data_IF_465932356086
#
_entry.id   IF_465932356086
#
_cell.length_a   1.000
_cell.length_b   1.000
_cell.length_c   1.000
_cell.angle_alpha   90.00
_cell.angle_beta   90.00
_cell.angle_gamma   90.00
#
_symmetry.space_group_name_H-M   'P 1'
#
loop_
_entity.id
_entity.type
_entity.pdbx_description
1 polymer ?
#
# COMPACT_ATOMS: atom_id res chain seq x y z
N UNK A 1 12.32 -13.55 -12.37
CA UNK A 1 10.59 -13.02 -12.78
C UNK A 1 10.08 -13.68 -12.35
N UNK A 2 8.60 -12.76 -11.65
CA UNK A 2 7.47 -13.64 -11.36
C UNK A 2 6.73 -14.43 -12.18
N UNK A 3 6.93 -15.44 -12.69
CA UNK A 3 5.95 -16.64 -13.99
C UNK A 3 4.45 -16.78 -13.85
N UNK A 4 3.84 -15.99 -14.94
CA UNK A 4 2.64 -15.91 -15.30
C UNK A 4 2.42 -17.37 -15.34
N UNK A 5 0.83 -16.94 -14.71
CA UNK A 5 0.67 -18.95 -15.47
C UNK A 5 0.09 -18.80 -17.15
N UNK A 6 -0.62 -19.91 -17.43
CA UNK A 6 -1.04 -19.69 -18.72
C UNK A 6 -2.25 -19.21 -19.32
N UNK A 7 -2.67 -18.41 -18.70
CA UNK A 7 -3.74 -17.53 -18.40
C UNK A 7 -3.40 -16.05 -18.58
N UNK A 8 -2.15 -16.03 -18.73
CA UNK A 8 -1.05 -14.64 -18.29
C UNK A 8 -1.35 -13.70 -17.08
N UNK A 9 -1.47 -14.56 -16.52
CA UNK A 9 -2.25 -14.06 -15.19
C UNK A 9 -0.82 -14.48 -13.87
N UNK A 10 -0.38 -13.20 -13.38
CA UNK A 10 0.52 -13.42 -12.29
C UNK A 10 0.17 -13.99 -11.50
N UNK A 11 -0.46 -12.98 -10.83
CA UNK A 11 -1.13 -13.90 -9.27
C UNK A 11 -2.77 -12.97 -9.08
N UNK A 12 -3.50 -13.68 -8.44
CA UNK A 12 -5.24 -12.85 -8.22
C UNK A 12 -5.24 -12.73 -6.39
N UNK A 13 -5.43 -11.30 -6.00
CA UNK A 13 -5.21 -10.77 -4.69
C UNK A 13 -6.62 -10.77 -3.97
N UNK A 14 -6.92 -11.50 -3.04
CA UNK A 14 -8.04 -11.86 -1.89
C UNK A 14 -8.03 -10.57 -0.62
N UNK A 15 -8.90 -10.10 -0.60
CA UNK A 15 -9.15 -9.74 0.45
C UNK A 15 -9.25 -10.79 1.65
N UNK A 16 -8.67 -10.26 2.78
CA UNK A 16 -8.89 -10.88 4.24
C UNK A 16 -8.50 -10.19 5.49
N UNK A 17 -9.38 -9.84 5.84
CA UNK A 17 -9.58 -8.52 7.24
C UNK A 17 -9.05 -9.21 8.80
N UNK A 18 -9.15 -10.34 9.00
CA UNK A 18 -9.07 -11.07 10.15
C UNK A 18 -9.35 -12.45 10.53
N UNK A 19 -10.17 -13.12 11.48
CA UNK A 19 -11.05 -14.41 11.43
C UNK A 19 -12.21 -14.02 10.67
N UNK A 20 -13.11 -14.94 11.04
CA UNK A 20 -14.56 -15.02 10.22
C UNK A 20 -15.23 -14.34 11.11
N UNK A 21 -15.63 -13.72 12.22
CA UNK A 21 -16.08 -13.12 13.01
C UNK A 21 -15.68 -11.35 12.02
N UNK A 22 -14.14 -11.21 12.59
CA UNK A 22 -13.63 -9.62 12.25
C UNK A 22 -13.81 -9.60 10.91
N UNK A 23 -13.52 -10.56 10.14
CA UNK A 23 -13.76 -10.22 8.49
C UNK A 23 -15.32 -10.21 8.05
N UNK A 24 -16.14 -10.91 8.76
CA UNK A 24 -17.28 -10.35 8.24
C UNK A 24 -17.82 -9.45 8.76
N UNK A 25 -17.54 -8.53 10.16
CA UNK A 25 -18.01 -7.92 10.66
C UNK A 25 -17.32 -6.52 9.59
N UNK A 26 -16.05 -6.32 9.55
CA UNK A 26 -15.74 -5.32 8.55
C UNK A 26 -16.21 -4.99 7.28
N UNK A 27 -16.30 -6.48 6.83
CA UNK A 27 -16.86 -6.18 5.42
C UNK A 27 -18.18 -6.47 4.79
N UNK A 28 -19.00 -6.36 6.41
CA UNK A 28 -20.95 -6.19 6.40
C UNK A 28 -21.38 -7.17 5.14
N UNK A 29 -20.93 -8.54 5.92
CA UNK A 29 -21.50 -9.49 5.30
C UNK A 29 -21.32 -10.67 5.88
N UNK A 30 -22.67 -11.32 6.45
CA UNK A 30 -22.30 -12.59 7.16
C UNK A 30 -21.29 -13.95 6.73
N UNK A 31 -21.28 -13.70 5.06
CA UNK A 31 -20.60 -15.15 4.05
C UNK A 31 -19.31 -14.33 3.70
N UNK A 32 -18.47 -12.98 4.05
CA UNK A 32 -17.62 -12.28 3.19
C UNK A 32 -16.49 -13.34 3.19
N UNK A 33 -16.54 -13.85 4.35
CA UNK A 33 -15.18 -14.81 4.88
C UNK A 33 -15.33 -16.54 4.07
N UNK A 34 -16.09 -16.73 4.63
CA UNK A 34 -16.34 -18.18 3.41
C UNK A 34 -16.45 -17.94 2.23
N UNK A 35 -16.86 -16.86 1.73
CA UNK A 35 -16.49 -16.18 0.03
C UNK A 35 -15.28 -16.39 -0.26
N UNK A 36 -14.05 -15.53 0.62
CA UNK A 36 -12.72 -15.03 0.14
C UNK A 36 -12.09 -16.76 -0.10
N UNK A 37 -12.73 -16.91 1.22
CA UNK A 37 -11.36 -18.70 1.54
C UNK A 37 -11.96 -19.63 0.46
N UNK A 38 -13.01 -19.52 0.09
CA UNK A 38 -13.52 -20.41 -1.15
C UNK A 38 -13.08 -20.05 -2.18
N UNK A 39 -13.15 -18.46 -2.89
CA UNK A 39 -12.61 -18.30 -3.77
C UNK A 39 -10.87 -18.16 -3.93
N UNK A 40 -9.96 -18.38 -2.84
CA UNK A 40 -8.82 -18.76 -2.54
C UNK A 40 -8.59 -19.68 -2.98
N UNK A 41 -9.17 -21.28 -2.46
CA UNK A 41 -9.47 -22.30 -3.09
C UNK A 41 -9.84 -22.46 -4.58
N UNK A 42 -10.59 -21.75 -4.95
CA UNK A 42 -11.30 -22.07 -6.57
C UNK A 42 -9.84 -21.77 -7.26
N UNK A 43 -8.76 -20.33 -6.77
CA UNK A 43 -7.89 -19.78 -7.54
C UNK A 43 -6.82 -20.82 -7.40
N UNK A 44 -6.44 -21.67 -6.23
CA UNK A 44 -5.34 -22.54 -6.35
C UNK A 44 -5.68 -23.62 -7.01
N UNK A 45 -6.75 -24.14 -7.34
CA UNK A 45 -6.93 -25.43 -8.07
C UNK A 45 -7.64 -25.47 -9.92
N UNK A 46 -6.67 -23.64 -9.81
CA UNK A 46 -6.72 -23.34 -11.08
C UNK A 46 -5.36 -22.97 -11.40
N UNK A 47 -4.59 -23.15 -10.53
CA UNK A 47 -3.05 -22.14 -10.71
C UNK A 47 -2.94 -21.13 -10.77
N UNK A 48 -3.91 -20.14 -10.06
CA UNK A 48 -3.81 -18.82 -10.78
C UNK A 48 -3.22 -17.82 -9.42
N UNK A 49 -2.57 -18.68 -8.52
CA UNK A 49 -1.49 -17.77 -7.81
C UNK A 49 -2.14 -16.69 -6.30
N UNK A 50 -3.12 -17.33 -5.92
CA UNK A 50 -3.73 -16.48 -5.05
C UNK A 50 -2.57 -15.78 -4.09
N UNK A 51 -3.12 -14.54 -3.45
CA UNK A 51 -2.57 -13.54 -2.52
C UNK A 51 -3.46 -13.32 -1.66
N UNK A 52 -3.25 -13.31 -0.06
CA UNK A 52 -4.04 -12.58 0.68
C UNK A 52 -3.82 -10.98 0.44
N UNK A 53 -4.35 -10.39 0.97
CA UNK A 53 -4.22 -8.72 0.72
C UNK A 53 -5.28 -8.47 2.73
N UNK A 54 -4.05 -8.21 2.78
CA UNK A 54 -4.68 -7.66 4.73
C UNK A 54 -4.13 -6.04 4.67
N UNK A 55 -5.33 -5.23 5.16
CA UNK A 55 -5.11 -3.98 5.41
C UNK A 55 -5.39 -3.94 7.00
N UNK A 56 -4.23 -3.85 7.64
CA UNK A 56 -4.55 -3.35 9.03
C UNK A 56 -4.73 -1.86 9.67
N UNK A 57 -5.72 -1.83 10.44
CA UNK A 57 -6.43 -0.84 11.08
C UNK A 57 -6.38 -0.55 12.24
N UNK A 58 -6.52 0.83 13.32
CA UNK A 58 -6.65 0.60 14.65
C UNK A 58 -8.03 -0.72 15.03
N UNK A 59 -8.88 -1.01 14.21
CA UNK A 59 -10.00 -1.88 14.28
C UNK A 59 -9.38 -3.62 14.68
N UNK A 60 -8.51 -3.76 13.56
CA UNK A 60 -8.23 -5.09 13.20
C UNK A 60 -6.46 -5.46 13.31
N UNK A 61 -5.47 -4.63 13.45
CA UNK A 61 -4.41 -4.61 13.50
C UNK A 61 -4.18 -5.97 14.18
N UNK A 62 -4.77 -6.00 15.47
CA UNK A 62 -4.43 -7.54 16.38
C UNK A 62 -4.57 -9.00 15.67
N UNK A 63 -5.59 -9.05 14.50
CA UNK A 63 -5.92 -10.19 13.72
C UNK A 63 -4.54 -10.25 12.69
N UNK A 64 -3.42 -9.75 12.82
CA UNK A 64 -2.07 -9.99 11.84
C UNK A 64 -1.38 -11.63 12.04
N UNK A 65 -1.25 -12.21 13.46
CA UNK A 65 -1.10 -13.18 13.81
C UNK A 65 -1.85 -14.21 12.89
N UNK A 66 -3.17 -14.32 13.21
CA UNK A 66 -3.91 -15.22 12.64
C UNK A 66 -4.32 -15.53 11.08
N UNK A 67 -3.73 -14.00 10.30
CA UNK A 67 -3.91 -13.41 8.93
C UNK A 67 -2.28 -14.54 8.48
N UNK A 68 -1.26 -14.17 8.88
CA UNK A 68 -0.34 -14.96 8.90
C UNK A 68 -0.46 -16.35 9.10
N UNK A 69 -0.52 -16.90 9.87
CA UNK A 69 -0.30 -18.35 10.21
C UNK A 69 -1.71 -18.98 9.49
N UNK A 70 -2.72 -18.61 9.21
CA UNK A 70 -3.76 -19.12 8.19
C UNK A 70 -2.97 -18.79 6.79
N UNK A 71 -2.71 -17.66 5.88
CA UNK A 71 -1.85 -18.08 4.92
C UNK A 71 -0.66 -19.08 4.68
N UNK A 72 -0.03 -19.07 5.92
CA UNK A 72 1.04 -20.02 5.51
C UNK A 72 0.52 -21.47 5.55
N UNK A 73 -0.70 -21.90 6.80
CA UNK A 73 -1.35 -23.26 6.78
C UNK A 73 -1.74 -23.33 5.34
N UNK A 74 -2.34 -22.92 4.36
CA UNK A 74 -3.14 -22.81 3.14
C UNK A 74 -2.06 -22.76 2.17
N UNK A 75 -0.72 -22.48 2.30
CA UNK A 75 0.47 -22.30 1.42
C UNK A 75 -0.20 -21.28 0.24
N UNK A 76 -0.23 -20.08 1.38
CA UNK A 76 -0.48 -18.75 0.26
C UNK A 76 -0.03 -17.73 0.77
N UNK A 77 0.66 -16.82 0.04
CA UNK A 77 1.53 -15.59 0.74
C UNK A 77 0.65 -14.73 1.45
N UNK A 78 0.81 -13.60 2.38
CA UNK A 78 0.37 -12.63 2.86
C UNK A 78 1.43 -10.99 2.25
N UNK A 79 0.21 -10.22 1.99
CA UNK A 79 0.72 -9.12 1.62
C UNK A 79 -0.10 -8.03 2.77
N UNK A 80 0.87 -7.51 3.60
CA UNK A 80 0.32 -6.22 4.65
C UNK A 80 0.35 -5.64 4.08
N UNK A 81 -0.47 -4.22 4.00
CA UNK A 81 -0.56 -3.25 3.48
C UNK A 81 -1.62 -1.69 3.97
N UNK A 82 -0.57 -0.72 3.81
CA UNK A 82 -0.87 0.14 4.60
C UNK A 82 -2.70 0.82 4.17
N UNK A 83 -3.36 1.06 5.26
CA UNK A 83 -4.68 1.84 4.76
C UNK A 83 -4.54 3.23 4.49
N UNK A 84 -4.60 3.79 3.81
CA UNK A 84 -4.50 5.25 3.44
C UNK A 84 -5.93 5.72 3.32
N UNK A 85 -6.35 7.09 3.51
CA UNK A 85 -7.51 7.67 4.18
C UNK A 85 -7.58 8.34 3.08
N UNK A 86 -7.84 7.71 1.64
CA UNK A 86 -8.42 8.28 0.36
C UNK A 86 -9.63 7.47 -0.09
N UNK A 87 -10.65 8.88 -0.82
CA UNK A 87 -11.57 8.31 -0.95
C UNK A 87 -12.43 8.08 0.19
N UNK A 88 -13.65 7.15 0.28
CA UNK A 88 -14.34 7.11 1.67
C UNK A 88 -13.47 6.74 2.72
N UNK A 89 -12.24 6.40 2.86
CA UNK A 89 -11.42 6.45 3.77
C UNK A 89 -11.26 7.53 3.93
N UNK A 90 -11.29 8.38 3.77
CA UNK A 90 -10.93 10.15 4.25
C UNK A 90 -11.91 10.34 5.32
N UNK A 91 -12.93 9.78 5.53
CA UNK A 91 -14.51 9.91 6.40
C UNK A 91 -14.08 9.03 7.62
N UNK A 92 -13.00 8.27 7.26
CA UNK A 92 -12.73 7.03 8.56
C UNK A 92 -10.91 7.22 8.42
N UNK A 93 -10.48 8.10 8.92
CA UNK A 93 -9.46 8.56 10.04
C UNK A 93 -8.61 7.98 10.92
N UNK A 94 -10.04 8.02 11.90
CA UNK A 94 -10.24 6.66 13.13
C UNK A 94 -9.31 5.45 12.71
N UNK A 95 -9.26 5.22 12.05
CA UNK A 95 -8.46 3.70 11.74
C UNK A 95 -7.41 3.84 11.16
N UNK A 96 -6.48 4.88 11.18
CA UNK A 96 -5.09 4.89 10.83
C UNK A 96 -4.34 4.52 11.80
N UNK A 97 -3.38 3.96 11.51
CA UNK A 97 -2.34 3.32 12.90
C UNK A 97 -1.39 4.61 12.98
N UNK A 98 -1.08 4.98 14.37
CA UNK A 98 -0.03 5.58 14.73
C UNK A 98 1.27 4.63 14.13
N UNK A 99 2.29 5.59 14.31
CA UNK A 99 3.85 5.42 14.06
C UNK A 99 4.01 4.13 14.74
N UNK A 100 3.28 4.30 16.77
CA UNK A 100 3.63 3.16 17.58
C UNK A 100 2.73 1.96 16.47
N UNK A 101 1.65 1.94 16.52
CA UNK A 101 1.18 0.90 15.81
C UNK A 101 2.19 -0.16 14.88
N UNK A 102 2.33 0.82 13.80
CA UNK A 102 2.83 0.19 12.64
C UNK A 102 4.43 0.13 13.28
N UNK A 103 4.95 0.83 14.04
CA UNK A 103 6.28 -0.70 14.65
C UNK A 103 6.11 -1.44 15.28
N UNK A 104 4.65 -1.68 15.86
CA UNK A 104 4.33 -2.75 16.76
C UNK A 104 3.59 -4.05 15.40
N UNK A 105 3.32 -3.36 14.59
CA UNK A 105 2.45 -4.49 13.59
C UNK A 105 3.82 -4.83 12.71
N UNK A 106 4.69 -4.30 12.72
CA UNK A 106 5.82 -4.79 12.41
C UNK A 106 6.30 -6.29 12.72
N UNK A 107 7.16 -5.55 14.33
CA UNK A 107 7.55 -7.38 15.11
C UNK A 107 6.89 -7.68 15.27
N UNK A 108 5.10 -8.16 14.84
CA UNK A 108 4.89 -9.11 15.10
C UNK A 108 4.87 -9.36 13.66
N UNK A 109 4.63 -9.11 12.76
CA UNK A 109 4.45 -9.50 10.75
C UNK A 109 6.07 -10.41 11.19
N UNK A 110 6.91 -9.77 11.49
CA UNK A 110 8.58 -10.64 11.55
C UNK A 110 8.66 -11.66 12.33
N UNK A 111 8.09 -11.44 13.16
CA UNK A 111 7.94 -12.91 14.32
C UNK A 111 7.08 -13.99 13.51
N UNK A 112 6.18 -13.72 12.78
CA UNK A 112 5.60 -14.57 11.78
C UNK A 112 5.48 -14.83 10.23
N UNK A 113 6.61 -14.09 10.27
CA UNK A 113 7.09 -13.94 8.60
C UNK A 113 7.43 -15.77 8.03
N UNK A 114 7.08 -15.38 6.81
CA UNK A 114 7.43 -16.65 5.89
C UNK A 114 6.99 -16.73 4.44
N UNK A 115 8.01 -17.42 4.28
CA UNK A 115 7.97 -17.70 2.34
C UNK A 115 8.17 -16.29 1.69
N UNK A 116 7.44 -15.62 1.10
CA UNK A 116 7.63 -14.51 0.37
C UNK A 116 6.42 -13.71 0.62
N UNK A 117 6.21 -13.43 1.97
CA UNK A 117 4.84 -12.41 2.14
C UNK A 117 5.42 -11.32 2.28
N UNK A 118 4.57 -9.88 2.21
CA UNK A 118 5.43 -8.50 1.90
C UNK A 118 4.34 -7.58 2.87
N UNK A 119 5.12 -6.86 3.77
CA UNK A 119 4.53 -6.00 4.33
C UNK A 119 4.97 -4.30 3.43
N UNK A 120 4.10 -3.55 3.72
CA UNK A 120 3.98 -2.21 2.70
C UNK A 120 5.25 -1.68 2.67
N UNK A 121 6.14 -1.21 1.69
CA UNK A 121 7.41 -0.58 1.54
C UNK A 121 6.57 0.55 1.77
N UNK A 122 5.38 1.33 1.66
CA UNK A 122 5.33 2.60 2.61
C UNK A 122 5.06 2.94 3.64
N UNK A 123 4.96 1.91 4.59
CA UNK A 123 5.24 2.11 5.66
C UNK A 123 7.20 1.96 5.70
N UNK A 124 7.90 3.28 6.03
CA UNK A 124 9.06 3.47 6.23
C UNK A 124 9.87 2.69 7.64
N UNK A 125 10.39 1.68 7.35
CA UNK A 125 10.54 0.57 8.56
C UNK A 125 11.65 0.08 8.57
N UNK A 126 12.18 -0.13 9.10
CA UNK A 126 13.86 -0.57 9.40
C UNK A 126 14.92 0.01 7.90
N UNK A 127 15.21 -1.08 7.49
CA UNK A 127 16.02 -1.11 6.12
C UNK A 127 15.44 -1.22 4.98
N UNK A 128 13.84 -1.23 5.20
CA UNK A 128 12.68 -1.11 3.89
C UNK A 128 12.21 0.10 3.46
N UNK A 129 12.49 0.81 1.84
CA UNK A 129 12.27 1.87 1.57
C UNK A 129 10.82 1.98 1.54
N UNK A 130 10.82 3.29 1.92
CA UNK A 130 9.49 4.24 1.23
C UNK A 130 9.94 5.18 0.11
N UNK A 131 10.36 5.12 -0.73
CA UNK A 131 11.02 5.63 -1.98
C UNK A 131 9.78 6.48 -2.88
N UNK A 132 9.06 7.09 -2.39
CA UNK A 132 7.84 7.87 -3.21
C UNK A 132 8.35 8.23 -4.82
N UNK A 133 9.38 8.60 -5.23
CA UNK A 133 10.02 9.48 -6.10
C UNK A 133 10.37 8.63 -7.23
N UNK A 134 10.90 6.94 -6.54
CA UNK A 134 10.95 5.90 -7.55
C UNK A 134 9.61 5.05 -8.03
N UNK A 135 8.30 5.32 -6.80
CA UNK A 135 7.21 4.65 -6.99
C UNK A 135 6.16 5.85 -8.11
N UNK A 136 6.36 6.92 -7.74
CA UNK A 136 5.82 7.57 -9.02
C UNK A 136 5.90 8.04 -10.38
N UNK A 137 7.37 6.91 -10.38
CA UNK A 137 7.92 7.17 -11.96
C UNK A 137 7.71 5.50 -12.34
N UNK A 138 7.34 4.68 -11.58
CA UNK A 138 7.37 3.36 -12.32
C UNK A 138 5.72 2.72 -11.90
N UNK A 139 4.47 3.89 -11.69
CA UNK A 139 3.17 3.43 -11.52
C UNK A 139 2.27 4.32 -12.20
N UNK A 140 0.85 4.35 -13.03
CA UNK A 140 0.36 5.17 -13.67
C UNK A 140 -0.81 4.08 -12.88
N UNK A 141 -1.67 5.48 -13.05
CA UNK A 141 -3.38 5.28 -12.46
C UNK A 141 -4.06 5.69 -13.60
N UNK A 142 -4.98 5.30 -13.68
CA UNK A 142 -6.26 5.94 -14.63
C UNK A 142 -7.50 5.09 -13.88
N UNK A 143 -8.51 6.69 -14.05
CA UNK A 143 -9.72 6.83 -12.93
C UNK A 143 -10.94 6.28 -14.28
N UNK A 144 -11.40 5.98 -13.58
CA UNK A 144 -13.06 5.68 -14.49
C UNK A 144 -13.14 6.60 -15.83
N UNK A 145 -12.77 7.83 -15.30
CA UNK A 145 -13.06 8.70 -16.38
C UNK A 145 -11.86 8.72 -17.67
N UNK A 146 -10.56 7.80 -17.50
CA UNK A 146 -9.70 8.20 -18.64
C UNK A 146 -8.55 8.82 -17.89
N UNK A 147 -9.04 9.49 -17.23
CA UNK A 147 -7.87 10.76 -15.77
C UNK A 147 -6.34 9.68 -15.88
N UNK A 148 -4.90 9.97 -16.09
CA UNK A 148 -3.96 9.40 -15.93
C UNK A 148 -3.13 10.24 -14.55
N UNK A 149 -2.78 9.81 -14.00
CA UNK A 149 -2.07 9.99 -12.68
C UNK A 149 -1.04 9.39 -12.42
N UNK A 150 0.02 9.75 -11.58
CA UNK A 150 1.34 9.33 -11.62
C UNK A 150 1.61 8.48 -10.00
N UNK A 151 0.27 8.58 -9.23
CA UNK A 151 0.07 7.85 -8.08
C UNK A 151 -1.57 7.94 -7.81
N UNK A 152 -2.17 6.67 -7.17
CA UNK A 152 -3.11 6.39 -7.30
C UNK A 152 -3.99 7.46 -6.08
N UNK A 153 -2.94 8.22 -5.16
CA UNK A 153 -3.81 8.50 -3.66
C UNK A 153 -3.42 10.46 -4.75
N UNK A 154 -3.37 10.80 -5.99
CA UNK A 154 -2.62 12.06 -6.18
C UNK A 154 -3.94 12.58 -7.16
N UNK A 155 -5.23 11.76 -7.16
CA UNK A 155 -6.22 12.17 -8.18
C UNK A 155 -7.04 13.03 -8.33
N UNK A 156 -6.13 14.91 -8.02
CA UNK A 156 -6.63 15.93 -7.82
C UNK A 156 -6.30 16.85 -9.23
N UNK A 157 -7.09 17.44 -10.13
CA UNK A 157 -6.99 18.03 -11.30
C UNK A 157 -5.25 18.77 -11.59
N UNK A 158 -4.67 19.41 -10.69
CA UNK A 158 -3.11 19.36 -10.36
C UNK A 158 -2.13 18.65 -10.59
N UNK A 159 -2.54 17.04 -10.32
CA UNK A 159 -2.01 15.76 -10.84
C UNK A 159 -2.06 15.41 -12.10
N UNK A 160 -3.11 15.85 -12.43
CA UNK A 160 -3.25 15.13 -13.64
C UNK A 160 -2.61 15.19 -14.52
N UNK A 161 -1.76 14.05 -15.32
CA UNK A 161 -0.62 13.89 -16.95
C UNK A 161 -1.39 14.28 -17.92
N UNK A 162 -2.83 13.81 -18.24
CA UNK A 162 -3.55 13.60 -19.29
C UNK A 162 -4.98 12.96 -18.73
N UNK A 163 -5.59 12.49 -20.50
CA UNK A 163 -6.54 11.93 -20.44
C UNK A 163 -6.53 10.92 -21.26
N UNK A 164 -6.57 9.70 -21.23
CA UNK A 164 -6.37 8.34 -22.23
C UNK A 164 -7.13 8.55 -23.67
N UNK A 165 -8.12 9.05 -23.47
CA UNK A 165 -9.21 9.08 -24.85
C UNK A 165 -9.01 10.23 -25.54
N UNK A 166 -7.55 10.87 -25.35
CA UNK A 166 -7.53 12.20 -26.17
C UNK A 166 -6.27 11.64 -26.38
N UNK A 167 -5.23 11.25 -25.80
CA UNK A 167 -3.89 11.35 -25.86
C UNK A 167 -3.65 9.53 -25.91
N UNK A 168 -2.70 9.15 -26.51
CA UNK A 168 -1.63 7.69 -26.22
C UNK A 168 -1.10 7.74 -24.68
N UNK A 169 -1.18 6.64 -23.88
CA UNK A 169 -0.61 6.49 -22.96
C UNK A 169 0.74 6.70 -22.40
N UNK A 170 1.63 6.71 -23.77
CA UNK A 170 3.13 6.57 -23.89
C UNK A 170 2.94 8.12 -24.09
N UNK A 171 2.47 8.97 -24.24
CA UNK A 171 2.36 10.34 -24.61
C UNK A 171 2.06 11.19 -23.35
N UNK A 172 1.09 10.79 -22.63
CA UNK A 172 0.59 11.00 -21.25
C UNK A 172 2.36 10.79 -20.54
N UNK A 173 2.53 9.55 -20.64
CA UNK A 173 3.40 9.42 -19.11
C UNK A 173 5.02 9.94 -19.50
N UNK A 174 5.42 10.55 -21.04
CA UNK A 174 6.38 11.33 -21.51
C UNK A 174 6.28 12.96 -21.27
N UNK A 175 5.26 13.15 -20.41
CA UNK A 175 4.70 14.49 -19.54
C UNK A 175 4.70 14.35 -18.52
N UNK A 176 5.22 13.14 -17.45
CA UNK A 176 5.19 12.71 -16.29
C UNK A 176 6.33 14.03 -15.44
N UNK A 177 7.45 14.45 -16.25
CA UNK A 177 8.06 15.59 -15.64
C UNK A 177 7.32 16.88 -15.13
N UNK A 178 6.48 16.92 -15.84
CA UNK A 178 5.74 18.24 -15.72
C UNK A 178 4.66 18.04 -14.17
N UNK A 179 4.88 16.62 -13.70
CA UNK A 179 4.16 16.34 -12.32
C UNK A 179 4.77 17.67 -11.50
N UNK A 180 3.84 18.47 -10.19
CA UNK A 180 4.48 18.50 -9.26
C UNK A 180 5.24 17.91 -8.54
N UNK A 181 4.96 16.54 -8.54
CA UNK A 181 5.35 15.28 -7.18
C UNK A 181 6.29 15.02 -8.20
N UNK A 182 7.14 14.93 -9.34
CA UNK A 182 8.67 15.42 -9.79
C UNK A 182 9.52 16.31 -9.78
N UNK A 183 8.87 17.36 -9.21
CA UNK A 183 9.80 18.66 -9.08
C UNK A 183 10.00 18.60 -7.35
N UNK A 184 9.61 18.08 -6.36
CA UNK A 184 10.03 17.72 -4.87
C UNK A 184 11.78 17.56 -4.98
N UNK A 185 12.34 18.63 -4.62
CA UNK A 185 13.85 18.53 -4.44
C UNK A 185 14.07 18.23 -2.83
N UNK A 186 15.39 17.38 -2.48
CA UNK A 186 15.76 16.85 -0.81
C UNK A 186 15.61 17.89 0.04
N UNK A 187 15.82 18.93 -0.50
CA UNK A 187 15.81 20.34 0.78
C UNK A 187 14.65 20.66 0.91
N UNK A 188 13.72 20.53 -0.08
CA UNK A 188 12.19 21.21 -0.07
C UNK A 188 11.51 19.51 1.53
N UNK A 189 11.53 18.96 1.70
CA UNK A 189 11.64 18.02 2.89
C UNK A 189 11.81 18.75 4.41
N UNK A 190 11.44 18.29 5.34
CA UNK A 190 11.56 18.72 6.80
C UNK A 190 13.03 18.17 7.05
N UNK A 191 13.78 19.13 7.90
CA UNK A 191 15.01 18.73 8.41
C UNK A 191 15.71 17.83 9.29
N UNK A 192 14.17 16.78 10.07
CA UNK A 192 14.01 15.92 10.10
C UNK A 192 14.38 14.67 9.54
N UNK A 193 13.80 14.76 7.82
CA UNK A 193 13.66 14.16 6.95
C UNK A 193 15.10 13.65 6.46
N UNK A 194 15.85 15.51 6.43
CA UNK A 194 17.84 16.03 5.67
C UNK A 194 18.02 15.35 6.44
N UNK A 195 18.29 15.20 7.83
CA UNK A 195 19.43 14.48 8.64
C UNK A 195 19.35 12.90 9.53
N UNK A 196 18.07 12.49 8.43
CA UNK A 196 18.03 10.64 8.59
C UNK A 196 18.72 10.04 7.87
N UNK A 197 18.97 9.23 8.53
CA UNK A 197 20.75 8.38 7.95
C UNK A 197 19.85 7.47 6.72
N UNK A 198 18.81 7.07 6.82
CA UNK A 198 18.41 6.48 5.45
C UNK A 198 17.75 7.42 4.23
N UNK A 199 17.82 8.91 4.43
CA UNK A 199 16.87 9.63 3.47
C UNK A 199 17.19 9.25 2.31
N UNK A 200 18.68 8.75 1.82
CA UNK A 200 19.12 7.72 0.54
C UNK A 200 17.92 7.24 -0.03
N UNK A 201 17.87 6.30 0.82
CA UNK A 201 16.84 5.68 0.42
C UNK A 201 15.78 5.74 0.60
N UNK A 202 14.89 6.23 1.24
CA UNK A 202 13.91 6.63 1.85
C UNK A 202 13.41 7.99 1.05
N UNK A 203 14.17 8.71 1.04
CA UNK A 203 13.43 10.02 -0.14
C UNK A 203 11.91 11.09 0.75
N UNK A 204 12.07 11.02 2.33
CA UNK A 204 11.12 11.25 2.96
C UNK A 204 9.48 10.49 2.96
N UNK A 205 9.50 9.36 3.19
CA UNK A 205 8.53 8.40 2.77
C UNK A 205 7.25 8.38 1.82
N UNK A 206 6.16 7.88 1.33
CA UNK A 206 4.65 8.03 0.97
C UNK A 206 4.55 9.59 1.21
N UNK A 207 4.67 10.09 0.20
CA UNK A 207 4.27 11.58 -0.67
C UNK A 207 2.66 11.64 -0.44
N UNK A 208 2.23 10.66 -0.85
CA UNK A 208 0.53 10.69 -0.68
C UNK A 208 -0.25 10.52 0.69
N UNK A 209 0.25 9.52 1.15
CA UNK A 209 -0.18 10.19 2.89
C UNK A 209 0.47 11.47 3.45
N UNK A 210 1.59 11.71 3.10
CA UNK A 210 1.91 13.31 3.58
C UNK A 210 1.48 14.03 3.13
N UNK A 211 0.88 14.25 2.07
CA UNK A 211 -0.37 15.06 1.21
C UNK A 211 -1.88 14.93 1.89
N UNK A 212 -1.98 13.85 1.95
CA UNK A 212 -3.35 13.89 2.55
C UNK A 212 -3.91 13.80 3.78
N UNK A 213 -2.80 13.56 4.51
CA UNK A 213 -2.76 13.63 6.22
C UNK A 213 -2.58 15.36 6.50
N UNK A 214 -1.59 15.69 6.08
CA UNK A 214 -1.53 17.43 6.28
C UNK A 214 -2.51 18.29 5.92
N UNK A 215 -3.66 17.96 5.03
CA UNK A 215 -4.30 18.43 4.24
C UNK A 215 -4.02 19.04 3.38
N UNK A 216 -3.08 18.91 2.48
CA UNK A 216 -3.02 19.09 1.02
C UNK A 216 -1.02 19.82 0.95
N UNK A 217 -0.53 19.20 1.64
CA UNK A 217 0.96 19.97 2.24
C UNK A 217 1.44 18.44 1.46
N UNK A 218 3.12 18.78 0.51
CA UNK A 218 3.40 17.70 -0.70
C UNK A 218 4.49 17.80 0.18
N UNK A 219 4.82 18.66 1.14
CA UNK A 219 6.59 18.64 1.56
C UNK A 219 6.66 18.20 3.06
N UNK A 220 5.63 17.90 3.64
CA UNK A 220 4.92 17.49 4.81
C UNK A 220 5.78 15.82 5.08
N UNK A 221 5.74 15.74 6.83
CA UNK A 221 6.18 14.13 6.84
C UNK A 221 5.42 13.22 6.44
N UNK A 222 5.49 12.00 6.02
CA UNK A 222 4.89 11.00 6.20
C UNK A 222 4.77 10.66 7.81
N UNK A 223 3.36 10.74 8.43
CA UNK A 223 2.54 10.44 9.67
C UNK A 223 3.05 9.18 10.14
N UNK A 224 2.99 8.36 9.60
CA UNK A 224 2.93 7.10 10.10
C UNK A 224 4.38 6.26 9.78
N UNK A 225 5.71 7.61 9.12
CA UNK A 225 7.00 6.97 9.61
C UNK A 225 7.34 6.45 10.73
N UNK A 226 7.51 5.26 10.61
CA UNK A 226 7.82 4.39 12.18
C UNK A 226 9.50 3.84 12.17
N UNK A 227 10.75 4.37 11.53
CA UNK A 227 11.72 3.79 11.04
C UNK A 227 12.22 3.98 12.43
N UNK A 228 12.44 5.21 13.06
CA UNK A 228 13.01 5.27 14.54
C UNK A 228 12.73 4.13 15.54
N UNK A 229 11.62 3.88 15.07
CA UNK A 229 10.71 2.83 16.20
C UNK A 229 10.95 1.38 15.89
N UNK A 230 11.26 1.44 14.43
CA UNK A 230 12.04 -0.28 14.46
C UNK A 230 13.14 -0.70 14.05
N UNK A 231 14.30 0.33 14.92
CA UNK A 231 15.98 0.69 14.33
C UNK A 231 16.34 -0.62 15.59
N UNK A 232 15.60 -1.04 16.18
CA UNK A 232 15.79 -2.01 17.63
C UNK A 232 15.04 -3.11 17.95
#
# INVERSE_FOLDING_TARGET
MIEKNDNGIYSVRISLDGNEFEHNQMRGNRNSFKNAVNAITLLKNKDLNPEIFFVPTKKNKHCLPFIMDFGKNIGVKVNVRRFMPYGRGAENTTLLLSSEDVADLFHVYEKHYYGNSTFDKCYTIAEKRGNCKLCIQSTAAINIDGNVFSCPFFQEKKFCLGNINDNSLKDILDNLHTSPLMSITDDQLSSKCQKCDIFSLCRGGCRGSAYILSGGDIYSDDPQCAYQLTKY
#
